data_IF_751339099430
#
_entry.id   IF_751339099430
#
_cell.length_a   1.000
_cell.length_b   1.000
_cell.length_c   1.000
_cell.angle_alpha   90.00
_cell.angle_beta   90.00
_cell.angle_gamma   90.00
#
_symmetry.space_group_name_H-M   'P 1'
#
loop_
_entity.id
_entity.type
_entity.pdbx_description
1 polymer ?
#
# COMPACT_ATOMS: atom_id res chain seq x y z
N UNK A 1 16.39 11.75 17.23
CA UNK A 1 16.96 11.29 15.76
C UNK A 1 17.25 9.60 15.60
N UNK A 2 16.02 9.64 14.55
CA UNK A 2 15.63 8.09 14.45
C UNK A 2 17.05 7.52 13.62
N UNK A 3 17.55 6.81 14.00
CA UNK A 3 18.57 5.80 13.32
C UNK A 3 17.55 5.81 11.83
N UNK A 4 18.39 5.89 10.92
CA UNK A 4 18.06 5.52 9.42
C UNK A 4 18.94 4.73 8.98
N UNK A 5 18.96 3.29 8.84
CA UNK A 5 19.92 2.52 8.42
C UNK A 5 20.21 2.31 6.80
N UNK A 6 21.33 3.11 7.12
CA UNK A 6 22.46 3.51 5.83
C UNK A 6 22.13 2.45 4.60
N UNK A 7 21.89 1.34 4.56
CA UNK A 7 21.66 0.27 3.63
C UNK A 7 19.99 0.59 3.41
N UNK A 8 18.97 0.43 3.98
CA UNK A 8 17.25 0.96 3.42
C UNK A 8 17.18 2.17 3.10
N UNK A 9 18.04 2.27 1.88
CA UNK A 9 17.59 3.55 1.73
C UNK A 9 16.71 3.33 0.19
N UNK A 10 15.79 4.03 0.56
CA UNK A 10 14.64 4.03 -0.65
C UNK A 10 15.39 4.93 -2.11
N UNK A 11 15.54 4.39 -2.84
CA UNK A 11 16.85 4.10 -3.77
C UNK A 11 15.54 3.88 -5.31
N UNK A 12 15.56 4.70 -5.98
CA UNK A 12 14.70 4.83 -6.85
C UNK A 12 15.91 4.19 -8.36
N UNK A 13 16.99 4.68 -8.37
CA UNK A 13 18.17 4.32 -8.97
C UNK A 13 18.07 2.53 -9.12
N UNK A 14 17.27 1.90 -8.35
CA UNK A 14 17.46 0.35 -8.41
C UNK A 14 16.91 -0.22 -9.86
N UNK A 15 17.75 -1.57 -10.58
CA UNK A 15 17.19 -1.87 -11.51
C UNK A 15 16.01 -3.09 -11.35
N UNK A 16 14.74 -3.14 -12.10
CA UNK A 16 13.76 -3.52 -12.23
C UNK A 16 14.14 -5.59 -12.39
N UNK A 17 14.03 -6.75 -11.40
CA UNK A 17 14.31 -7.51 -11.51
C UNK A 17 13.28 -8.27 -11.69
N UNK A 18 13.25 -10.18 -11.67
CA UNK A 18 12.34 -10.52 -11.96
C UNK A 18 11.37 -10.82 -10.41
N UNK A 19 10.35 -10.85 -10.50
CA UNK A 19 9.17 -11.10 -9.72
C UNK A 19 8.99 -9.34 -9.50
N UNK A 20 9.53 -8.43 -9.35
CA UNK A 20 9.13 -7.31 -8.93
C UNK A 20 7.75 -6.57 -9.52
N UNK A 21 7.26 -5.90 -8.48
CA UNK A 21 5.70 -4.66 -9.66
C UNK A 21 6.52 -3.88 -10.35
N UNK A 22 6.17 -3.12 -11.82
CA UNK A 22 6.36 -2.38 -12.58
C UNK A 22 4.66 -1.73 -12.50
N UNK A 23 4.31 -0.12 -12.64
CA UNK A 23 3.58 0.57 -13.38
C UNK A 23 4.09 0.83 -14.72
N UNK A 24 3.20 0.04 -15.94
CA UNK A 24 3.70 0.45 -17.32
C UNK A 24 2.51 1.55 -17.08
N UNK A 25 3.55 2.68 -17.72
CA UNK A 25 2.63 4.20 -17.60
C UNK A 25 2.74 4.36 -19.57
N UNK A 26 1.47 3.98 -19.82
CA UNK A 26 1.21 4.15 -21.80
C UNK A 26 0.90 5.17 -22.04
N UNK A 27 -0.33 5.99 -21.38
CA UNK A 27 -0.78 7.49 -21.64
C UNK A 27 -1.21 8.18 -20.63
N UNK A 28 -1.56 9.44 -20.67
CA UNK A 28 -2.47 10.08 -19.44
C UNK A 28 -3.52 9.48 -19.25
N UNK A 29 -3.75 9.33 -18.10
CA UNK A 29 -4.83 8.14 -17.46
C UNK A 29 -5.09 7.21 -17.81
N UNK A 30 -3.88 6.10 -18.49
CA UNK A 30 -4.02 4.67 -18.61
C UNK A 30 -2.75 4.32 -18.50
N UNK A 31 -2.93 3.67 -17.00
CA UNK A 31 -1.36 2.64 -16.70
C UNK A 31 -1.89 1.48 -15.94
N UNK A 32 -1.71 0.34 -15.63
CA UNK A 32 -1.36 -0.74 -15.43
C UNK A 32 0.09 -1.06 -13.89
N UNK A 33 -0.66 -2.27 -13.23
CA UNK A 33 0.24 -2.60 -12.72
C UNK A 33 0.52 -4.11 -12.99
N UNK A 34 1.86 -4.49 -13.13
CA UNK A 34 2.01 -5.68 -14.20
C UNK A 34 3.27 -6.47 -12.94
N UNK A 35 3.08 -7.45 -12.76
CA UNK A 35 4.13 -8.31 -12.35
C UNK A 35 5.30 -8.56 -12.93
N UNK A 36 6.39 -8.54 -13.17
CA UNK A 36 7.45 -8.52 -14.17
C UNK A 36 8.11 -10.49 -14.03
N UNK A 37 7.99 -11.20 -14.96
CA UNK A 37 8.06 -12.77 -15.33
C UNK A 37 9.10 -12.45 -15.78
N UNK A 38 10.08 -13.31 -15.86
CA UNK A 38 10.85 -13.67 -16.80
C UNK A 38 10.23 -15.06 -17.92
N UNK A 39 10.19 -14.36 -19.15
CA UNK A 39 9.55 -15.26 -20.07
C UNK A 39 8.09 -14.74 -20.21
N UNK A 40 7.27 -13.91 -19.59
CA UNK A 40 5.89 -13.59 -19.72
C UNK A 40 6.12 -12.54 -20.65
N UNK A 41 4.99 -11.68 -21.23
CA UNK A 41 4.73 -10.86 -22.44
C UNK A 41 3.32 -10.28 -22.41
N UNK A 42 3.64 -8.74 -22.02
CA UNK A 42 2.68 -7.99 -22.61
C UNK A 42 2.01 -7.46 -23.36
N UNK A 43 0.87 -7.50 -23.55
CA UNK A 43 0.23 -7.28 -24.65
C UNK A 43 -0.29 -6.13 -24.51
N UNK A 44 -0.35 -5.50 -25.25
CA UNK A 44 -1.18 -3.96 -25.38
C UNK A 44 -0.99 -3.08 -26.19
N UNK A 45 -2.32 -2.48 -26.67
CA UNK A 45 -2.87 -1.61 -28.27
C UNK A 45 -1.15 -1.14 -28.46
N UNK A 46 -0.44 -0.47 -27.98
CA UNK A 46 0.77 0.06 -28.23
C UNK A 46 2.17 -1.22 -28.76
N UNK A 47 1.61 -2.35 -28.58
CA UNK A 47 2.11 -3.20 -29.27
C UNK A 47 2.59 -4.29 -28.28
N UNK A 48 3.70 -5.15 -28.23
CA UNK A 48 4.02 -6.49 -27.90
C UNK A 48 5.38 -6.29 -26.81
N UNK A 49 5.35 -6.36 -25.97
CA UNK A 49 6.16 -6.25 -24.71
C UNK A 49 6.91 -7.21 -23.83
N UNK A 50 8.28 -7.79 -24.35
CA UNK A 50 8.58 -9.13 -23.55
C UNK A 50 9.53 -8.36 -22.49
N UNK A 51 8.99 -9.08 -21.08
CA UNK A 51 9.24 -8.98 -19.66
C UNK A 51 10.73 -8.95 -19.66
N UNK A 52 11.55 -10.12 -20.19
CA UNK A 52 13.03 -9.98 -20.62
C UNK A 52 13.87 -9.05 -21.06
N UNK A 53 13.21 -8.04 -21.63
CA UNK A 53 13.85 -6.51 -22.24
C UNK A 53 13.62 -5.93 -20.95
N UNK A 54 12.87 -6.14 -20.11
CA UNK A 54 12.64 -4.81 -19.00
C UNK A 54 13.57 -5.41 -17.69
N UNK A 55 13.97 -6.72 -17.56
CA UNK A 55 14.66 -7.06 -16.19
C UNK A 55 16.26 -6.22 -16.71
N UNK A 56 16.88 -6.06 -15.65
CA UNK A 56 18.42 -5.13 -15.44
C UNK A 56 18.12 -3.46 -16.41
N UNK A 57 16.88 -3.13 -16.64
CA UNK A 57 16.36 -1.58 -16.70
C UNK A 57 16.21 -0.68 -15.58
N UNK A 58 16.46 0.65 -15.53
CA UNK A 58 16.14 1.20 -14.17
C UNK A 58 14.61 1.09 -14.56
N UNK A 59 14.02 2.02 -13.33
CA UNK A 59 12.74 2.28 -13.20
C UNK A 59 13.01 3.81 -14.07
N UNK A 60 12.12 4.17 -14.45
CA UNK A 60 11.36 5.29 -15.32
C UNK A 60 12.24 5.09 -17.03
N UNK A 61 12.74 4.22 -17.28
CA UNK A 61 12.99 3.47 -18.80
C UNK A 61 11.86 3.69 -19.70
N UNK A 62 12.06 3.51 -20.85
CA UNK A 62 11.17 3.92 -21.81
C UNK A 62 11.72 2.71 -22.50
N UNK A 63 10.60 1.77 -22.99
CA UNK A 63 10.88 0.89 -23.41
C UNK A 63 9.78 0.64 -25.00
N UNK A 64 10.31 0.01 -26.14
CA UNK A 64 9.78 0.24 -27.24
C UNK A 64 9.17 -1.25 -27.79
N UNK A 65 8.07 -1.40 -28.00
CA UNK A 65 7.46 -2.49 -28.76
C UNK A 65 7.47 -2.30 -30.10
N UNK A 66 7.79 -3.96 -30.74
CA UNK A 66 8.00 -4.82 -32.02
C UNK A 66 7.37 -3.80 -33.03
N UNK A 67 6.03 -3.12 -32.58
CA UNK A 67 5.45 -2.29 -33.85
C UNK A 67 5.48 -0.70 -33.83
N UNK A 68 6.64 -0.79 -32.74
CA UNK A 68 6.89 0.97 -32.71
C UNK A 68 6.39 1.67 -31.86
N UNK A 69 5.42 1.44 -30.94
CA UNK A 69 4.55 1.65 -29.77
C UNK A 69 5.93 2.29 -28.51
N UNK A 70 5.43 2.82 -27.71
CA UNK A 70 6.50 2.66 -26.34
C UNK A 70 5.47 2.98 -25.15
N UNK A 71 6.36 2.74 -24.38
CA UNK A 71 5.73 2.68 -22.49
C UNK A 71 7.22 3.14 -21.48
N UNK A 72 6.37 3.99 -20.30
CA UNK A 72 7.39 3.43 -19.53
C UNK A 72 7.03 2.65 -17.77
N UNK A 73 8.39 2.65 -17.88
CA UNK A 73 8.10 1.41 -16.54
C UNK A 73 8.45 2.43 -15.06
N UNK A 74 7.93 2.21 -14.49
CA UNK A 74 7.77 3.41 -13.87
C UNK A 74 7.63 2.57 -11.90
N UNK A 75 8.53 2.65 -10.91
CA UNK A 75 8.40 2.03 -9.65
C UNK A 75 7.09 2.45 -9.21
N UNK A 76 6.68 1.40 -8.51
CA UNK A 76 5.02 1.71 -7.62
C UNK A 76 5.82 2.50 -6.34
N UNK A 77 4.53 3.15 -6.69
CA UNK A 77 4.19 4.19 -5.67
C UNK A 77 2.91 3.87 -5.29
N UNK A 78 2.61 4.32 -4.02
CA UNK A 78 1.24 3.97 -3.19
C UNK A 78 0.22 5.08 -4.56
N UNK A 79 0.99 6.47 -4.22
CA UNK A 79 -0.47 7.33 -5.73
C UNK A 79 -0.55 6.70 -6.79
N UNK A 80 0.57 6.13 -7.53
CA UNK A 80 0.30 5.20 -8.66
C UNK A 80 -0.51 4.16 -8.49
N UNK A 81 -0.20 3.56 -7.26
CA UNK A 81 -1.01 1.94 -7.03
C UNK A 81 -2.69 2.65 -6.49
N UNK A 82 -2.86 3.84 -6.27
CA UNK A 82 -4.18 4.21 -6.05
C UNK A 82 -4.82 4.31 -7.72
N UNK A 83 -4.73 4.43 -8.73
CA UNK A 83 -4.71 4.59 -10.12
C UNK A 83 -5.02 3.43 -10.45
N UNK A 84 -4.07 2.09 -10.73
CA UNK A 84 -4.04 1.16 -10.92
C UNK A 84 -4.77 0.25 -10.91
N UNK A 85 -5.26 0.01 -9.08
CA UNK A 85 -5.43 -0.88 -7.87
C UNK A 85 -7.18 -1.45 -8.78
N UNK A 86 -7.37 -2.58 -8.86
CA UNK A 86 -8.65 -3.10 -9.20
C UNK A 86 -9.50 -2.96 -7.88
N UNK A 87 -10.53 -1.74 -8.46
CA UNK A 87 -11.80 -1.11 -7.51
C UNK A 87 -12.55 -2.26 -7.19
N UNK A 88 -12.79 -2.55 -5.80
CA UNK A 88 -14.04 -3.60 -5.19
C UNK A 88 -14.53 -3.06 -5.39
N UNK A 89 -14.28 -1.58 -4.35
CA UNK A 89 -14.95 -1.02 -3.08
C UNK A 89 -14.70 0.80 -3.69
N UNK A 90 -15.53 1.49 -3.22
CA UNK A 90 -15.35 2.90 -3.19
C UNK A 90 -13.61 3.14 -2.21
N UNK A 91 -13.04 3.90 -3.32
CA UNK A 91 -11.63 4.19 -2.48
C UNK A 91 -11.50 5.72 -2.39
N UNK A 92 -10.65 5.83 -1.20
CA UNK A 92 -9.45 7.50 -0.89
C UNK A 92 -8.85 7.50 -2.35
N UNK A 93 -8.67 9.04 -2.66
CA UNK A 93 -7.57 9.12 -3.53
C UNK A 93 -6.85 10.17 -3.23
N UNK A 94 -5.96 10.23 -3.72
CA UNK A 94 -4.32 11.24 -3.17
C UNK A 94 -4.77 12.65 -2.03
N UNK A 95 -5.47 12.81 -3.07
CA UNK A 95 -6.35 14.54 -2.41
C UNK A 95 -6.58 13.79 -0.68
N UNK A 96 -7.38 13.51 -0.42
CA UNK A 96 -8.58 12.90 0.65
C UNK A 96 -7.20 12.15 1.68
N UNK A 97 -6.16 11.20 0.89
CA UNK A 97 -5.67 10.05 1.89
C UNK A 97 -4.65 11.27 2.03
N UNK A 98 -3.79 12.61 1.33
CA UNK A 98 -3.09 13.38 1.99
C UNK A 98 -3.55 14.26 3.24
N UNK A 99 -5.01 14.91 3.05
CA UNK A 99 -5.49 15.08 4.07
C UNK A 99 -5.46 14.17 5.68
N UNK A 100 -6.26 13.07 5.21
CA UNK A 100 -6.10 12.13 6.66
C UNK A 100 -4.58 12.13 6.92
N UNK A 101 -3.50 11.57 6.49
CA UNK A 101 -2.19 11.56 7.12
C UNK A 101 -1.66 13.12 7.92
N UNK A 102 -1.87 13.97 7.22
CA UNK A 102 -1.81 15.32 7.35
C UNK A 102 -2.43 15.62 9.00
N UNK A 103 -3.35 15.22 8.97
CA UNK A 103 -4.30 15.64 10.02
C UNK A 103 -4.27 15.07 11.20
N UNK A 104 -3.74 13.10 10.89
CA UNK A 104 -4.12 12.46 12.35
C UNK A 104 -2.29 12.09 12.40
N UNK A 105 -1.31 13.34 12.12
CA UNK A 105 -0.07 13.14 12.42
C UNK A 105 0.49 12.06 12.39
N UNK A 106 0.40 11.21 11.18
CA UNK A 106 0.87 10.22 11.02
C UNK A 106 2.18 10.15 10.62
N UNK A 107 3.30 9.72 11.49
CA UNK A 107 4.33 9.75 11.20
C UNK A 107 5.07 8.24 11.18
N UNK A 108 6.19 8.21 10.91
CA UNK A 108 7.39 6.94 10.98
C UNK A 108 7.40 6.38 12.34
N UNK A 109 7.44 5.16 12.56
CA UNK A 109 6.98 4.62 13.95
C UNK A 109 5.14 4.40 14.59
N UNK A 110 4.82 5.17 13.84
CA UNK A 110 3.46 4.91 14.24
C UNK A 110 2.45 3.75 14.30
N UNK A 111 1.82 3.15 14.87
CA UNK A 111 0.23 1.98 14.80
C UNK A 111 -0.57 2.70 14.38
N UNK A 112 -1.21 2.32 13.37
CA UNK A 112 -2.24 2.77 12.94
C UNK A 112 -3.37 1.55 12.52
N UNK A 113 -4.82 1.71 13.31
CA UNK A 113 -5.58 0.68 12.88
C UNK A 113 -6.86 1.89 11.96
N UNK A 114 -6.99 1.21 11.04
CA UNK A 114 -7.48 0.78 9.43
C UNK A 114 -8.62 0.36 9.62
N UNK A 115 -10.39 0.35 9.61
CA UNK A 115 -11.19 -0.50 9.28
C UNK A 115 -12.15 -0.02 7.98
N UNK A 116 -11.84 -1.40 7.31
CA UNK A 116 -12.72 -1.40 5.99
C UNK A 116 -11.36 -0.85 4.99
N UNK A 117 -10.59 -2.15 4.71
CA UNK A 117 -9.30 -2.55 3.82
C UNK A 117 -10.12 -2.40 2.78
N UNK A 118 -11.12 -2.56 2.23
CA UNK A 118 -11.86 -2.49 1.14
C UNK A 118 -10.75 -2.74 -0.44
N UNK A 119 -10.44 -2.00 -0.81
CA UNK A 119 -9.50 -1.70 -2.01
C UNK A 119 -7.80 -1.67 -1.80
N UNK A 120 -7.33 -1.08 -0.82
CA UNK A 120 -6.03 -1.01 -0.39
C UNK A 120 -5.84 0.51 -0.28
N UNK A 121 -6.17 1.27 -1.01
CA UNK A 121 -5.85 2.60 -1.17
C UNK A 121 -4.90 3.15 -0.29
N UNK A 122 -6.37 3.26 1.06
CA UNK A 122 -5.49 4.19 2.13
C UNK A 122 -4.49 3.15 2.20
N UNK A 123 -4.71 2.19 2.55
CA UNK A 123 -3.46 1.21 3.67
C UNK A 123 -2.33 0.90 3.41
N UNK A 124 -2.03 1.14 1.64
CA UNK A 124 -0.58 1.06 1.12
C UNK A 124 -0.12 2.63 1.27
N UNK A 125 -0.70 3.86 1.58
CA UNK A 125 -0.56 5.16 1.57
C UNK A 125 0.27 4.71 3.35
N UNK A 126 -0.94 4.46 4.44
CA UNK A 126 -0.60 4.36 5.03
C UNK A 126 0.74 3.74 6.02
N UNK A 127 0.65 2.38 4.99
CA UNK A 127 2.13 1.56 5.96
C UNK A 127 3.43 2.71 5.15
N UNK A 128 3.48 3.34 3.94
CA UNK A 128 4.56 4.33 3.39
C UNK A 128 4.82 5.19 4.71
N UNK A 129 3.97 5.58 5.37
CA UNK A 129 4.17 6.61 6.31
C UNK A 129 4.35 6.37 7.45
N UNK A 130 3.93 4.99 8.23
CA UNK A 130 4.20 4.79 9.30
C UNK A 130 6.04 4.05 8.93
N UNK A 131 6.12 3.37 7.89
CA UNK A 131 7.68 3.03 7.95
C UNK A 131 9.08 3.71 8.39
N UNK A 132 9.90 3.44 8.68
CA UNK A 132 10.09 1.64 8.81
C UNK A 132 9.78 1.08 9.75
N UNK A 133 9.51 1.83 11.03
CA UNK A 133 9.36 0.71 12.31
C UNK A 133 7.92 0.84 12.71
N UNK A 134 7.09 1.58 12.36
CA UNK A 134 5.57 1.78 12.30
C UNK A 134 5.07 0.61 11.37
N UNK A 135 3.27 0.83 12.69
CA UNK A 135 2.67 -0.62 11.64
C UNK A 135 1.16 -0.48 11.38
N UNK A 136 0.35 -0.78 10.73
CA UNK A 136 -0.87 -0.86 9.74
C UNK A 136 -1.69 -2.08 10.12
N UNK A 137 -2.16 -1.96 11.44
CA UNK A 137 -3.40 -2.89 11.76
C UNK A 137 -4.78 -2.42 10.76
N UNK A 138 -5.04 -3.55 9.59
CA UNK A 138 -6.28 -3.17 9.03
C UNK A 138 -7.16 -4.42 8.99
N UNK A 139 -8.43 -3.66 9.06
CA UNK A 139 -9.76 -4.77 8.95
C UNK A 139 -10.16 -4.82 8.27
N UNK A 140 -11.08 -6.10 7.62
CA UNK A 140 -11.75 -6.01 6.96
C UNK A 140 -12.97 -7.17 6.96
N UNK A 141 -14.52 -7.07 7.20
CA UNK A 141 -15.49 -7.83 7.45
C UNK A 141 -15.63 -8.96 6.21
N UNK A 142 -15.18 -8.32 4.92
CA UNK A 142 -15.42 -9.30 4.06
C UNK A 142 -14.19 -10.19 3.72
N UNK A 143 -14.13 -11.37 3.70
CA UNK A 143 -13.03 -12.38 4.12
C UNK A 143 -12.38 -12.27 2.64
N UNK A 144 -13.16 -12.54 1.63
CA UNK A 144 -12.98 -12.03 0.31
C UNK A 144 -12.11 -11.16 -0.11
N UNK A 145 -12.25 -9.70 0.64
CA UNK A 145 -11.68 -8.30 0.27
C UNK A 145 -10.49 -8.33 1.18
N UNK A 146 -10.46 -8.88 2.36
CA UNK A 146 -8.94 -9.13 3.04
C UNK A 146 -8.29 -9.81 2.49
N UNK A 147 -8.63 -11.27 1.95
CA UNK A 147 -7.52 -11.65 1.04
C UNK A 147 -6.76 -11.47 -0.09
N UNK A 148 -7.88 -10.58 -0.94
CA UNK A 148 -7.42 -9.53 -2.19
C UNK A 148 -6.68 -8.36 -1.96
N UNK A 149 -7.09 -7.98 -0.79
CA UNK A 149 -5.99 -6.24 -0.24
C UNK A 149 -4.93 -7.10 0.31
N UNK A 150 -4.64 -7.97 1.02
CA UNK A 150 -3.21 -8.62 1.57
C UNK A 150 -2.08 -9.30 0.08
N UNK A 151 -3.06 -9.73 -0.57
CA UNK A 151 -2.07 -9.60 -1.54
C UNK A 151 -1.47 -8.48 -2.65
N UNK A 152 -2.75 -7.43 -2.64
CA UNK A 152 -2.30 -6.51 -3.03
C UNK A 152 -1.69 -5.80 -2.73
N UNK A 153 -1.58 -5.23 -1.55
CA UNK A 153 -0.58 -4.80 -0.20
C UNK A 153 0.61 -5.30 -0.03
N UNK A 154 0.85 -6.69 -0.24
CA UNK A 154 2.55 -7.15 -0.22
C UNK A 154 3.21 -6.57 -1.19
N UNK A 155 1.99 -6.68 -2.90
CA UNK A 155 2.39 -6.48 -4.13
C UNK A 155 3.05 -5.27 -4.52
N UNK A 156 2.36 -3.98 -3.72
CA UNK A 156 2.69 -2.82 -3.91
C UNK A 156 4.10 -2.61 -2.76
N UNK A 157 4.68 -3.43 -2.35
CA UNK A 157 5.53 -2.94 -1.16
C UNK A 157 7.41 -3.86 -1.62
N UNK A 158 7.13 -4.15 -2.63
CA UNK A 158 8.89 -4.77 -2.88
C UNK A 158 9.80 -4.67 -2.29
N UNK A 159 10.06 -3.32 -2.00
CA UNK A 159 11.53 -2.69 -1.71
C UNK A 159 11.31 -2.08 0.22
N UNK A 160 9.58 -1.79 0.63
CA UNK A 160 9.20 -1.28 1.87
C UNK A 160 9.53 -2.74 2.30
N UNK A 161 9.62 -3.23 3.82
CA UNK A 161 9.69 -4.13 4.53
C UNK A 161 8.67 -4.23 5.31
N UNK A 162 7.51 -4.75 4.47
CA UNK A 162 5.64 -4.02 4.34
C UNK A 162 5.30 -5.60 5.25
N UNK A 163 6.01 -7.31 5.20
CA UNK A 163 5.91 -7.92 5.68
C UNK A 163 5.19 -7.91 7.47
N UNK A 164 6.51 -7.07 7.49
CA UNK A 164 6.10 -6.62 9.55
C UNK A 164 4.80 -5.28 9.55
N UNK A 165 4.24 -4.78 8.89
CA UNK A 165 3.55 -3.80 8.62
C UNK A 165 2.32 -3.83 8.37
N UNK A 166 1.97 -5.12 7.89
CA UNK A 166 0.37 -5.70 8.01
C UNK A 166 -0.16 -6.39 9.21
N UNK A 167 -0.77 -6.84 9.27
CA UNK A 167 -1.04 -7.70 10.15
C UNK A 167 -2.69 -7.68 9.99
N UNK A 168 -3.04 -8.30 8.63
CA UNK A 168 -5.09 -8.81 8.95
C UNK A 168 -5.10 -9.82 9.94
N UNK A 169 -6.21 -8.65 11.03
CA UNK A 169 -6.91 -9.59 12.36
C UNK A 169 -8.17 -9.49 11.48
N UNK A 170 -8.17 -10.88 11.95
CA UNK A 170 -9.83 -12.12 11.89
C UNK A 170 -10.75 -11.23 12.74
N UNK A 171 -12.05 -11.09 13.28
CA UNK A 171 -12.84 -10.84 14.15
C UNK A 171 -12.82 -11.04 15.47
N UNK A 172 -12.11 -12.14 15.58
CA UNK A 172 -11.84 -12.79 16.69
C UNK A 172 -10.46 -12.04 17.30
N UNK A 173 -9.70 -11.57 16.62
CA UNK A 173 -8.35 -11.23 17.61
C UNK A 173 -8.50 -9.71 17.59
N UNK A 174 -9.90 -9.24 17.57
CA UNK A 174 -9.84 -7.98 17.79
C UNK A 174 -10.51 -8.00 19.35
N UNK A 175 -10.83 -8.55 19.72
CA UNK A 175 -11.32 -8.92 20.80
C UNK A 175 -9.79 -9.79 22.14
N UNK A 176 -8.65 -10.18 21.53
CA UNK A 176 -7.79 -10.44 22.19
C UNK A 176 -6.82 -9.04 22.07
N UNK A 177 -6.62 -8.61 20.61
CA UNK A 177 -5.73 -7.28 20.82
C UNK A 177 -5.90 -6.20 21.77
N UNK A 178 -6.90 -6.25 22.32
CA UNK A 178 -7.60 -5.58 23.26
C UNK A 178 -7.91 -6.15 24.70
N UNK A 179 -7.71 -7.12 24.72
CA UNK A 179 -7.41 -8.07 26.16
C UNK A 179 -5.51 -8.02 26.47
N UNK A 180 -4.87 -7.63 25.21
CA UNK A 180 -3.23 -7.75 25.49
C UNK A 180 -2.74 -6.30 25.92
N UNK A 181 -3.74 -5.33 25.72
CA UNK A 181 -2.70 -3.83 25.98
C UNK A 181 -2.32 -3.16 25.07
N UNK A 182 -2.63 -2.88 23.96
CA UNK A 182 -1.98 -2.36 22.62
C UNK A 182 -0.54 -1.76 23.46
N UNK A 183 0.95 -1.83 22.64
CA UNK A 183 2.11 -1.39 23.44
C UNK A 183 1.69 0.08 23.18
N UNK A 184 1.97 1.24 24.63
CA UNK A 184 1.68 2.43 24.97
C UNK A 184 2.41 3.37 23.17
N UNK A 185 1.43 3.94 22.25
CA UNK A 185 1.73 5.07 21.52
C UNK A 185 1.80 6.54 22.46
N UNK A 186 2.85 6.78 21.91
CA UNK A 186 3.30 7.80 22.85
C UNK A 186 2.73 9.23 21.25
N UNK A 187 2.36 9.55 21.18
CA UNK A 187 1.47 10.92 20.76
C UNK A 187 0.65 10.49 19.46
N UNK A 188 -0.47 10.94 19.04
CA UNK A 188 -1.86 11.42 20.10
C UNK A 188 -2.66 12.41 18.55
N UNK A 189 -3.66 11.85 18.48
CA UNK A 189 -5.10 12.47 17.65
C UNK A 189 -6.13 11.19 17.12
N UNK A 190 -7.32 11.81 18.13
CA UNK A 190 -8.43 10.97 17.70
C UNK A 190 -9.22 11.38 16.61
N UNK A 191 -9.80 10.80 15.63
CA UNK A 191 -11.24 10.99 15.22
C UNK A 191 -12.52 9.94 15.43
N UNK A 192 -13.51 9.91 15.92
CA UNK A 192 -14.87 9.24 16.52
C UNK A 192 -15.93 9.12 14.74
N UNK A 193 -16.55 7.79 14.64
CA UNK A 193 -17.47 7.41 13.58
C UNK A 193 -17.66 6.15 14.11
N UNK A 194 -19.10 6.00 14.88
CA UNK A 194 -19.74 4.85 14.86
C UNK A 194 -21.36 5.00 14.55
N UNK A 195 -22.06 4.45 13.86
CA UNK A 195 -23.26 4.22 13.73
C UNK A 195 -23.51 2.39 13.76
N UNK A 196 -24.45 1.79 15.13
CA UNK A 196 -24.48 0.66 15.28
C UNK A 196 -23.47 -0.37 16.02
N UNK A 197 -22.23 -0.20 16.66
CA UNK A 197 -21.99 -1.29 17.71
C UNK A 197 -21.55 -0.89 18.96
N UNK A 198 -22.30 -0.97 19.87
CA UNK A 198 -22.44 -0.28 21.06
C UNK A 198 -21.58 -1.37 21.97
N UNK A 199 -20.33 -0.63 21.65
CA UNK A 199 -19.09 -0.97 22.35
C UNK A 199 -18.66 0.21 22.69
N UNK A 200 -18.85 -0.05 24.24
CA UNK A 200 -18.52 1.07 25.58
C UNK A 200 -16.98 1.22 25.79
N UNK A 201 -16.40 2.16 25.10
CA UNK A 201 -14.96 1.94 24.77
C UNK A 201 -14.83 3.01 26.66
N UNK A 202 -14.29 2.50 27.43
CA UNK A 202 -13.48 2.84 28.86
C UNK A 202 -12.74 3.61 28.62
N UNK A 203 -12.56 4.77 28.15
CA UNK A 203 -10.98 5.73 27.89
C UNK A 203 -10.02 5.11 29.20
N UNK A 204 -8.93 4.95 28.32
CA UNK A 204 -8.05 5.40 28.83
C UNK A 204 -7.11 5.78 27.41
N UNK A 205 -6.49 6.66 26.94
CA UNK A 205 -5.75 7.44 25.86
C UNK A 205 -5.24 6.23 24.60
N UNK A 206 -5.33 6.91 23.24
CA UNK A 206 -4.75 6.72 22.19
C UNK A 206 -5.10 5.45 21.89
N UNK A 207 -5.84 5.38 21.08
CA UNK A 207 -6.24 4.05 19.80
C UNK A 207 -7.14 4.86 18.52
N UNK A 208 -6.84 4.69 17.01
CA UNK A 208 -7.66 5.61 16.28
C UNK A 208 -8.07 4.80 15.39
N UNK A 209 -9.32 4.63 15.07
CA UNK A 209 -9.78 3.57 14.10
C UNK A 209 -10.21 4.64 12.82
N UNK A 210 -9.86 4.47 11.66
CA UNK A 210 -10.58 5.34 10.84
C UNK A 210 -11.73 4.30 9.90
N UNK A 211 -12.76 4.56 9.75
CA UNK A 211 -13.74 3.82 9.00
C UNK A 211 -13.74 4.64 7.29
N UNK A 212 -13.23 4.07 6.53
CA UNK A 212 -13.80 4.34 4.86
C UNK A 212 -15.36 3.16 4.58
#
# INVERSE_FOLDING_TARGET
>A
MLPSDPEKKLSFARCIKDGDWVIVYEKHGTMKAVKVCENSVLQDRFGLFEHSDWIAKPFGSKVFSSKGGFVYLLAPTPELWTLVLSHRTQILYIADISFVIMYLIIVPGCLVLESGTGSGSLTTSLVRAVAPTGHVYTFDFHEQRAASAMVSTATSGSDLDLSTAIRGVSQSVLLDLWAYGFPRCVGGVSLFGFQNLRLRCHLYRTQLCLFC
#
